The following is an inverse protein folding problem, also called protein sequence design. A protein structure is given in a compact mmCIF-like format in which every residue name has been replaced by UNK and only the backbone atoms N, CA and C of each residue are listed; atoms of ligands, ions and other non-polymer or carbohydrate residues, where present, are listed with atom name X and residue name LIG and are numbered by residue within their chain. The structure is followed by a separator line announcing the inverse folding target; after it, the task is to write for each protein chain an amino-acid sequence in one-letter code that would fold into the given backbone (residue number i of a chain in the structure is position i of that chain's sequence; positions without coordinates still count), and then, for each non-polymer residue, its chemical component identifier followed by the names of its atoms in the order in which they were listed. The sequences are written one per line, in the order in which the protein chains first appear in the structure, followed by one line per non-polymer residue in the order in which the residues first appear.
data_IF_328332703712
#
_entry.id   IF_328332703712
#
_cell.length_a   1.000
_cell.length_b   1.000
_cell.length_c   1.000
_cell.angle_alpha   90.00
_cell.angle_beta   90.00
_cell.angle_gamma   90.00
#
_symmetry.space_group_name_H-M   'P 1'
#
loop_
_entity.id
_entity.type
_entity.pdbx_description
1 polymer ?
#
# COMPACT_ATOMS: atom_id res chain seq x y z
N UNK A 1 -8.33 -5.89 -5.21
CA UNK A 1 -9.27 -4.72 -5.83
C UNK A 1 -10.08 -5.75 -6.87
N UNK A 2 -10.78 -5.17 -7.82
CA UNK A 2 -11.45 -6.34 -8.84
C UNK A 2 -11.57 -5.63 -10.33
N UNK A 3 -10.83 -7.28 -10.89
CA UNK A 3 -10.73 -6.67 -12.32
C UNK A 3 -11.62 -6.34 -13.18
N UNK A 4 -12.78 -5.97 -12.69
CA UNK A 4 -14.06 -5.35 -13.27
C UNK A 4 -14.64 -5.18 -12.17
N UNK A 5 -15.79 -4.11 -12.68
CA UNK A 5 -16.82 -3.93 -11.88
C UNK A 5 -17.98 -3.51 -12.82
N UNK A 6 -19.10 -4.08 -12.80
CA UNK A 6 -19.87 -3.03 -13.81
C UNK A 6 -20.76 -1.70 -13.10
N UNK A 7 -20.42 -0.54 -13.77
CA UNK A 7 -21.17 0.81 -13.01
C UNK A 7 -22.30 1.25 -13.99
N UNK A 8 -23.19 1.19 -13.89
CA UNK A 8 -24.33 1.73 -14.78
C UNK A 8 -24.33 1.57 -16.33
N UNK A 9 -23.80 -0.24 -16.29
CA UNK A 9 -24.21 -0.92 -16.84
C UNK A 9 -22.42 -0.41 -18.20
N UNK A 10 -21.87 0.21 -17.87
CA UNK A 10 -20.27 0.37 -18.07
C UNK A 10 -19.29 -1.01 -16.93
N UNK A 11 -18.99 -1.42 -17.77
CA UNK A 11 -17.38 -2.40 -17.38
C UNK A 11 -16.58 -1.55 -17.17
N UNK A 12 -15.98 -0.83 -15.81
CA UNK A 12 -14.85 -0.60 -15.48
C UNK A 12 -13.76 -1.77 -15.56
N UNK A 13 -12.68 -1.57 -16.37
CA UNK A 13 -11.60 -2.35 -15.72
C UNK A 13 -10.59 -1.82 -15.08
N UNK A 14 -10.04 -2.77 -13.66
CA UNK A 14 -8.88 -2.42 -12.40
C UNK A 14 -9.71 -1.29 -11.82
N UNK A 15 -10.27 -1.71 -11.00
CA UNK A 15 -10.99 -1.06 -10.27
C UNK A 15 -10.23 -0.79 -9.02
N UNK A 16 -9.77 0.45 -8.66
CA UNK A 16 -8.81 0.33 -7.44
C UNK A 16 -9.72 0.33 -6.17
N UNK A 17 -9.23 0.02 -5.53
CA UNK A 17 -9.91 -0.18 -3.83
C UNK A 17 -10.65 0.78 -3.28
N UNK A 18 -10.10 2.10 -3.43
CA UNK A 18 -10.61 2.68 -3.22
C UNK A 18 -12.23 3.32 -3.73
N UNK A 19 -12.37 2.83 -4.59
CA UNK A 19 -13.62 3.01 -5.32
C UNK A 19 -14.70 1.64 -4.40
N UNK A 20 -14.42 0.42 -4.68
CA UNK A 20 -15.07 -0.37 -3.69
C UNK A 20 -15.49 0.15 -2.56
N UNK A 21 -14.93 0.86 -2.02
CA UNK A 21 -15.34 0.95 -0.46
C UNK A 21 -16.11 2.80 -0.47
N UNK A 22 -16.20 3.42 -1.88
CA UNK A 22 -16.30 4.95 -2.05
C UNK A 22 -17.66 5.23 -1.37
N UNK A 23 -19.05 3.89 -1.57
CA UNK A 23 -20.14 4.08 -1.09
C UNK A 23 -20.65 4.16 0.15
N UNK A 24 -19.32 3.68 1.06
CA UNK A 24 -19.52 3.50 2.57
C UNK A 24 -19.07 4.81 3.22
N UNK A 25 -18.01 5.61 2.14
CA UNK A 25 -17.00 6.37 2.92
C UNK A 25 -17.83 7.72 2.20
N UNK A 26 -18.58 7.69 0.96
CA UNK A 26 -19.33 8.90 0.64
C UNK A 26 -18.73 10.49 0.10
N UNK A 27 -17.29 10.60 0.75
CA UNK A 27 -16.50 11.58 0.47
C UNK A 27 -15.44 11.14 -0.12
N UNK A 28 -14.86 11.65 -1.36
CA UNK A 28 -13.61 11.34 -2.07
C UNK A 28 -12.50 11.83 -1.47
N UNK A 29 -12.74 13.26 -0.47
CA UNK A 29 -11.63 14.42 -0.22
C UNK A 29 -11.15 13.27 0.91
N UNK A 30 -11.82 12.69 1.60
CA UNK A 30 -11.34 11.56 2.88
C UNK A 30 -10.11 10.79 1.94
N UNK A 31 -9.75 10.89 0.72
CA UNK A 31 -8.49 10.45 0.25
C UNK A 31 -7.66 10.70 -0.03
N UNK A 32 -7.55 12.53 -0.04
CA UNK A 32 -6.43 13.30 0.58
C UNK A 32 -5.63 13.75 1.45
N UNK A 33 -4.85 13.42 1.32
CA UNK A 33 -4.03 13.72 2.51
C UNK A 33 -3.81 15.34 2.62
N UNK A 34 -3.65 16.28 3.22
CA UNK A 34 -3.27 17.57 3.07
C UNK A 34 -1.98 17.38 2.88
N UNK A 35 -1.14 16.55 3.28
CA UNK A 35 0.79 16.78 2.79
C UNK A 35 1.14 16.81 2.15
N UNK A 36 0.37 15.49 1.22
CA UNK A 36 0.70 15.26 -0.53
C UNK A 36 0.17 16.19 -1.33
N UNK A 37 1.33 17.16 -1.97
CA UNK A 37 1.33 18.04 -2.29
C UNK A 37 0.95 17.63 -3.99
N UNK A 38 1.01 16.39 -4.45
CA UNK A 38 0.60 15.89 -5.29
C UNK A 38 -0.97 15.34 -5.49
N UNK A 39 -1.51 15.54 -4.66
CA UNK A 39 -2.85 14.90 -4.69
C UNK A 39 -4.11 16.05 -4.91
N UNK A 40 -3.51 17.08 -5.75
CA UNK A 40 -4.01 18.56 -6.52
C UNK A 40 -4.40 18.21 -8.19
N UNK A 41 -5.40 18.46 -8.51
CA UNK A 41 -5.73 18.22 -9.93
C UNK A 41 -5.89 17.02 -10.80
N UNK A 42 -5.71 17.25 -12.08
CA UNK A 42 -5.75 15.34 -13.04
C UNK A 42 -4.61 14.68 -12.54
N UNK A 43 -3.99 15.45 -12.77
CA UNK A 43 -2.65 14.49 -12.41
C UNK A 43 -2.25 14.03 -10.92
N UNK A 44 -3.12 14.13 -9.79
CA UNK A 44 -3.60 13.40 -8.96
C UNK A 44 -4.42 12.52 -8.38
N UNK A 45 -4.80 12.36 -9.57
CA UNK A 45 -6.07 11.52 -9.09
C UNK A 45 -5.48 9.68 -9.49
N UNK A 46 -6.10 8.39 -8.22
CA UNK A 46 -5.70 6.97 -8.48
C UNK A 46 -6.84 7.10 -9.64
N UNK A 47 -5.90 6.10 -11.07
CA UNK A 47 -6.34 5.49 -12.25
C UNK A 47 -7.48 4.99 -12.03
N UNK A 48 -8.54 5.17 -12.94
CA UNK A 48 -9.90 4.16 -13.22
C UNK A 48 -10.49 4.36 -11.48
N UNK A 49 -10.81 5.69 -11.27
CA UNK A 49 -11.15 5.94 -9.80
C UNK A 49 -12.13 6.77 -9.96
N UNK A 50 -12.44 7.85 -11.01
CA UNK A 50 -13.27 8.82 -11.32
C UNK A 50 -13.34 9.92 -10.37
N UNK A 51 -11.84 10.24 -10.24
CA UNK A 51 -11.81 11.50 -9.25
C UNK A 51 -10.82 11.04 -7.82
N UNK A 52 -10.65 10.19 -7.36
CA UNK A 52 -10.35 10.01 -5.94
C UNK A 52 -8.57 10.25 -6.11
N UNK A 53 -8.39 10.71 -4.90
CA UNK A 53 -6.75 11.09 -5.04
C UNK A 53 -5.53 10.30 -4.58
N UNK A 54 -4.51 10.98 -5.27
CA UNK A 54 -3.46 9.66 -4.71
C UNK A 54 -2.36 9.64 -3.75
N UNK A 55 -3.45 9.56 -2.18
CA UNK A 55 -2.57 9.95 -1.11
C UNK A 55 -2.48 8.10 -0.24
N UNK A 56 -3.10 7.54 -0.74
CA UNK A 56 -3.04 6.19 0.01
C UNK A 56 -2.91 5.01 -1.05
N UNK A 57 -2.35 4.27 -0.43
CA UNK A 57 -2.01 2.83 -1.41
C UNK A 57 -2.01 1.30 -1.05
N UNK A 58 -2.69 0.52 -1.21
CA UNK A 58 -3.03 -0.49 -0.85
C UNK A 58 -1.92 -1.70 -0.60
N UNK A 59 -1.50 -2.38 0.43
CA UNK A 59 -0.67 -3.23 0.90
C UNK A 59 -0.65 -4.73 -0.20
N UNK A 60 -0.59 -4.46 -1.51
CA UNK A 60 -0.93 -5.98 -2.30
C UNK A 60 -0.83 -5.47 -3.78
N UNK A 61 -0.76 -6.28 -4.80
CA UNK A 61 -0.30 -5.82 -6.04
C UNK A 61 -0.15 -6.93 -6.83
N UNK A 62 -0.24 -8.28 -6.58
CA UNK A 62 0.39 -9.91 -7.07
C UNK A 62 0.86 -10.32 -6.29
N UNK A 63 0.58 -11.81 -6.75
CA UNK A 63 0.99 -12.88 -6.38
C UNK A 63 2.38 -13.18 -4.91
N UNK A 64 2.04 -13.75 -4.18
CA UNK A 64 3.38 -14.15 -3.10
C UNK A 64 5.25 -13.43 -3.32
N UNK A 65 5.45 -12.39 -3.55
CA UNK A 65 6.23 -12.27 -4.32
C UNK A 65 8.06 -12.54 -3.18
N UNK A 66 8.58 -13.26 -3.09
CA UNK A 66 9.62 -13.38 -2.15
C UNK A 66 10.08 -12.06 -2.08
N UNK A 67 10.28 -11.15 -2.28
CA UNK A 67 10.74 -10.09 -1.76
C UNK A 67 9.54 -9.25 -0.49
N UNK A 68 8.58 -9.79 -0.21
CA UNK A 68 7.62 -9.17 0.38
C UNK A 68 7.92 -10.55 1.70
N UNK A 69 8.66 -11.50 1.43
CA UNK A 69 8.55 -12.74 2.62
C UNK A 69 7.60 -13.65 3.15
N UNK A 70 6.03 -13.31 2.35
CA UNK A 70 4.77 -13.53 2.64
C UNK A 70 4.11 -13.31 1.88
N UNK A 71 2.30 -13.74 2.51
CA UNK A 71 1.25 -13.39 1.66
C UNK A 71 0.84 -11.69 2.29
N UNK A 72 0.80 -10.99 0.63
CA UNK A 72 -0.03 -9.35 1.17
C UNK A 72 -1.40 -9.49 0.93
N UNK A 73 -2.15 -8.81 2.11
CA UNK A 73 -3.83 -8.51 2.15
C UNK A 73 -4.38 -8.00 1.17
N UNK A 74 -3.50 -6.94 0.15
CA UNK A 74 -4.89 -6.93 -0.63
C UNK A 74 -4.19 -7.20 -2.41
N UNK A 75 -4.03 -8.15 -2.41
CA UNK A 75 -3.41 -8.86 -4.10
C UNK A 75 -5.07 -8.43 -4.78
N UNK A 76 -4.77 -8.82 -6.55
CA UNK A 76 -5.52 -8.60 -7.38
C UNK A 76 -6.12 -9.80 -7.15
N UNK A 77 -7.39 -10.32 -8.30
CA UNK A 77 -7.79 -11.18 -8.44
C UNK A 77 -7.08 -12.41 -9.48
N UNK A 78 -6.77 -11.71 -10.50
CA UNK A 78 -6.12 -12.56 -11.10
C UNK A 78 -4.93 -13.28 -10.53
N UNK A 79 -4.57 -12.52 -9.12
CA UNK A 79 -2.74 -12.73 -9.37
C UNK A 79 -3.32 -13.24 -7.53
N UNK A 80 -4.58 -14.23 -7.01
CA UNK A 80 -5.26 -14.85 -5.45
C UNK A 80 -5.55 -14.11 -5.36
N UNK A 81 -6.32 -12.53 -5.31
CA UNK A 81 -7.06 -11.57 -5.04
C UNK A 81 -6.92 -11.53 -3.37
N UNK A 82 -7.75 -10.07 -2.84
CA UNK A 82 -7.51 -10.30 -1.59
C UNK A 82 -7.62 -11.33 -0.67
N UNK A 83 -6.68 -11.30 0.33
CA UNK A 83 -6.42 -12.28 1.64
C UNK A 83 -7.63 -12.23 2.10
N UNK A 84 -8.27 -13.68 2.73
CA UNK A 84 -9.20 -13.97 3.27
C UNK A 84 -8.83 -13.23 4.97
N UNK A 85 -9.65 -12.96 5.73
CA UNK A 85 -9.74 -12.11 6.72
C UNK A 85 -9.50 -13.20 7.86
N UNK A 86 -9.87 -14.42 7.39
CA UNK A 86 -9.69 -15.43 8.35
C UNK A 86 -8.41 -16.24 8.38
N UNK A 87 -7.86 -15.91 7.43
CA UNK A 87 -6.25 -16.25 7.17
C UNK A 87 -5.47 -15.13 7.58
N UNK A 88 -5.42 -13.88 8.21
CA UNK A 88 -4.44 -12.96 8.81
C UNK A 88 -4.51 -13.65 10.22
N UNK A 89 -3.26 -13.79 10.63
CA UNK A 89 -2.95 -14.65 11.59
C UNK A 89 -2.94 -13.47 12.74
N UNK A 90 -2.20 -12.12 12.45
CA UNK A 90 -1.60 -10.86 12.62
C UNK A 90 -2.55 -9.80 12.24
N UNK A 91 -3.37 -9.75 12.29
CA UNK A 91 -4.27 -8.54 11.84
C UNK A 91 -3.80 -7.54 12.66
N UNK A 92 -3.68 -7.02 13.42
CA UNK A 92 -3.48 -5.59 14.40
C UNK A 92 -1.57 -5.38 13.92
N UNK A 93 -1.02 -5.77 12.98
CA UNK A 93 0.56 -6.02 12.62
C UNK A 93 0.63 -5.91 11.64
N UNK A 94 -0.06 -6.70 10.76
CA UNK A 94 -0.32 -6.69 8.81
C UNK A 94 -0.97 -4.87 8.25
N UNK A 95 -0.38 -4.39 7.73
CA UNK A 95 -0.41 -3.49 7.39
C UNK A 95 -1.20 -3.60 5.96
N UNK A 96 -2.33 -3.32 5.98
CA UNK A 96 -3.57 -2.47 4.76
C UNK A 96 -3.77 -1.45 4.07
N UNK A 97 -2.89 -0.40 4.53
CA UNK A 97 -3.46 1.13 3.60
C UNK A 97 -1.69 1.36 4.29
N UNK A 98 -1.45 2.53 3.05
CA UNK A 98 0.11 3.19 3.57
C UNK A 98 -0.31 4.21 2.66
N UNK A 99 0.32 5.43 3.38
CA UNK A 99 0.38 6.77 2.61
C UNK A 99 1.40 6.85 1.33
N UNK A 100 1.33 7.25 0.17
CA UNK A 100 1.95 7.84 -0.41
C UNK A 100 1.87 9.71 -0.66
N UNK A 101 3.24 10.28 -0.48
CA UNK A 101 3.20 11.77 -1.34
C UNK A 101 4.00 11.98 -2.78
N UNK A 102 3.62 10.64 -3.52
CA UNK A 102 4.34 10.99 -4.54
C UNK A 102 3.54 10.83 -5.86
N UNK A 103 4.19 11.33 -7.17
CA UNK A 103 2.82 11.36 -7.72
C UNK A 103 2.83 9.86 -8.48
N UNK A 104 2.36 9.00 -7.66
CA UNK A 104 2.17 7.44 -8.24
C UNK A 104 0.00 7.12 -8.13
N UNK A 105 0.09 7.05 -9.43
CA UNK A 105 -1.47 6.42 -10.20
C UNK A 105 -1.86 5.79 -9.67
N UNK A 106 -1.42 4.43 -9.09
CA UNK A 106 -1.41 3.05 -9.29
C UNK A 106 -1.90 3.02 -7.86
N UNK A 107 -2.89 2.32 -7.52
CA UNK A 107 -4.08 2.52 -6.16
C UNK A 107 -3.09 1.37 -4.86
N UNK A 108 -2.24 0.62 -5.43
CA UNK A 108 -1.31 -0.42 -5.05
C UNK A 108 0.49 -0.30 -5.13
N UNK A 109 0.91 -1.10 -4.11
CA UNK A 109 2.24 -1.22 -4.07
C UNK A 109 2.57 -2.75 -4.54
N UNK A 110 3.33 -2.08 -6.30
CA UNK A 110 4.38 -2.67 -7.03
C UNK A 110 5.02 -4.14 -6.49
N UNK A 111 5.86 -4.05 -6.22
CA UNK A 111 7.08 -4.92 -5.61
C UNK A 111 7.91 -3.85 -4.57
N UNK A 112 8.70 -4.36 -3.45
CA UNK A 112 9.10 -3.20 -2.85
C UNK A 112 9.91 -2.30 -3.40
N UNK A 113 10.99 -2.89 -4.53
CA UNK A 113 11.38 -1.91 -5.43
C UNK A 113 10.86 -0.68 -5.75
N UNK A 114 9.21 -0.42 -5.47
CA UNK A 114 8.81 0.44 -5.43
C UNK A 114 8.95 1.92 -4.62
N UNK A 115 9.62 1.24 -3.41
CA UNK A 115 9.86 1.61 -2.75
C UNK A 115 11.60 2.49 -3.12
N UNK A 116 12.18 2.34 -4.00
CA UNK A 116 13.35 2.30 -4.06
C UNK A 116 13.66 4.26 -4.23
N UNK A 117 14.53 4.70 -3.79
CA UNK A 117 14.93 6.27 -4.04
C UNK A 117 14.56 6.50 -5.53
N UNK A 118 13.67 7.96 -5.40
CA UNK A 118 12.58 8.72 -6.52
C UNK A 118 13.56 8.72 -7.96
N UNK A 119 13.99 8.27 -8.80
CA UNK A 119 14.55 9.29 -10.22
C UNK A 119 14.05 10.38 -10.39
N UNK A 120 14.08 11.37 -10.74
CA UNK A 120 14.03 12.60 -11.08
C UNK A 120 12.38 13.05 -11.80
N UNK A 121 12.37 11.56 -13.03
CA UNK A 121 11.64 12.16 -13.77
C UNK A 121 9.84 10.72 -13.79
N UNK A 122 10.65 9.91 -12.73
CA UNK A 122 9.08 8.78 -12.49
C UNK A 122 8.12 8.50 -11.92
N UNK A 123 7.07 8.63 -12.30
CA UNK A 123 5.43 8.54 -11.88
C UNK A 123 5.10 7.39 -11.24
N UNK A 124 6.13 6.41 -11.18
CA UNK A 124 5.21 5.08 -10.63
C UNK A 124 6.41 4.92 -9.45
N UNK A 125 7.34 5.23 -8.53
CA UNK A 125 7.81 5.19 -7.26
C UNK A 125 6.76 5.65 -5.82
N UNK A 126 6.54 5.05 -4.74
CA UNK A 126 6.25 5.26 -4.08
C UNK A 126 6.93 6.52 -3.43
N UNK A 127 6.33 7.76 -2.38
CA UNK A 127 7.38 8.15 -1.23
C UNK A 127 6.42 8.20 -0.07
N UNK A 128 6.49 7.53 1.18
CA UNK A 128 6.24 7.74 2.35
C UNK A 128 5.90 9.24 2.40
N UNK A 129 5.01 9.81 2.91
CA UNK A 129 4.72 11.43 3.50
C UNK A 129 5.85 11.57 4.92
N UNK A 130 6.39 12.82 5.02
CA UNK A 130 7.18 13.16 5.79
C UNK A 130 6.30 13.71 7.05
N UNK A 131 6.02 13.24 7.83
CA UNK A 131 5.45 13.33 9.28
C UNK A 131 5.95 13.71 10.87
N UNK A 132 7.19 14.56 10.47
CA UNK A 132 8.29 14.56 11.34
C UNK A 132 9.23 13.26 11.53
N UNK A 133 9.50 12.90 10.23
CA UNK A 133 9.94 11.35 10.29
C UNK A 133 9.29 10.01 10.15
N UNK A 134 7.78 10.47 10.43
CA UNK A 134 6.87 9.11 10.32
C UNK A 134 5.95 9.13 9.30
N UNK A 135 5.58 7.95 9.07
CA UNK A 135 4.00 7.88 7.87
C UNK A 135 3.02 7.52 8.47
N UNK A 136 1.88 7.58 8.17
CA UNK A 136 0.82 6.72 8.87
C UNK A 136 0.51 5.21 7.96
N UNK A 137 0.07 4.29 8.91
CA UNK A 137 -0.21 3.01 8.02
C UNK A 137 -1.35 2.14 8.78
N UNK A 138 -2.54 2.00 7.87
CA UNK A 138 -3.49 1.49 8.29
C UNK A 138 -3.59 0.34 8.56
N UNK A 139 -3.77 -0.64 9.38
CA UNK A 139 -3.54 -2.12 9.71
C UNK A 139 -5.02 -2.61 9.75
N UNK A 140 -4.51 -4.20 9.03
CA UNK A 140 -5.74 -5.16 8.90
C UNK A 140 -7.14 -4.83 9.93
N UNK A 141 -7.21 -4.49 11.09
CA UNK A 141 -7.93 -4.43 12.42
C UNK A 141 -8.30 -2.77 12.52
N UNK A 142 -8.00 -2.40 11.50
CA UNK A 142 -8.61 -0.73 11.30
C UNK A 142 -7.86 0.30 12.34
N UNK A 143 -6.62 -0.06 13.26
CA UNK A 143 -6.63 0.73 13.56
C UNK A 143 -5.35 1.74 12.82
N UNK A 144 -5.42 3.14 13.16
CA UNK A 144 -4.27 3.43 11.79
C UNK A 144 -2.82 3.49 13.13
N UNK A 145 -1.33 4.10 12.90
CA UNK A 145 -0.20 4.09 13.76
C UNK A 145 0.34 4.91 13.12
N UNK A 146 1.38 6.15 13.39
CA UNK A 146 2.43 6.95 12.87
C UNK A 146 3.61 6.26 12.97
N UNK A 147 4.27 5.64 11.96
CA UNK A 147 5.62 5.04 12.31
C UNK A 147 6.65 5.32 11.77
N UNK A 148 7.48 5.05 11.70
CA UNK A 148 8.97 5.44 10.90
C UNK A 148 9.28 4.02 9.95
N UNK A 149 9.36 4.11 8.60
CA UNK A 149 9.30 3.25 7.95
C UNK A 149 9.89 1.60 7.92
N UNK A 150 11.22 2.28 8.54
CA UNK A 150 12.09 1.09 9.20
C UNK A 150 11.41 -0.17 10.22
N UNK A 151 10.83 0.93 10.78
CA UNK A 151 10.00 0.04 12.20
C UNK A 151 9.03 -1.10 11.98
N UNK A 152 8.26 -0.88 10.15
CA UNK A 152 7.52 -1.81 9.58
C UNK A 152 8.10 -2.79 8.78
N UNK A 153 8.98 -2.78 8.73
CA UNK A 153 10.20 -4.08 8.78
C UNK A 153 10.85 -4.79 9.59
N UNK A 154 11.25 -4.45 10.97
CA UNK A 154 12.15 -4.20 11.83
C UNK A 154 11.34 -4.49 13.68
N UNK A 155 11.24 -4.96 14.52
CA UNK A 155 11.55 -6.54 14.45
C UNK A 155 10.93 -7.89 13.41
N UNK A 156 9.66 -7.48 13.56
CA UNK A 156 8.85 -8.26 12.46
C UNK A 156 8.29 -7.54 11.16
N UNK A 157 7.98 -8.52 10.32
CA UNK A 157 7.57 -7.97 8.79
C UNK A 157 5.97 -7.43 8.88
N UNK A 158 6.14 -6.41 9.25
CA UNK A 158 4.50 -5.75 9.21
C UNK A 158 3.72 -5.62 7.71
N UNK A 159 4.45 -6.34 6.20
CA UNK A 159 4.27 -6.18 5.05
C UNK A 159 3.25 -7.20 4.90
N UNK A 160 3.16 -8.52 5.56
CA UNK A 160 1.95 -10.04 5.26
C UNK A 160 1.79 -10.46 6.23
N UNK A 161 0.58 -11.47 5.76
CA UNK A 161 -0.71 -11.97 6.86
C UNK A 161 0.46 -12.51 7.54
N UNK A 162 1.74 -13.42 7.88
CA UNK A 162 2.46 -14.17 8.21
C UNK A 162 3.75 -13.45 9.37
N UNK A 163 3.49 -12.39 9.47
CA UNK A 163 4.43 -11.15 9.95
C UNK A 163 6.50 -12.33 9.38
N UNK A 164 6.66 -12.82 8.34
CA UNK A 164 7.13 -13.53 8.17
C UNK A 164 8.66 -12.76 7.01
N UNK A 165 9.70 -12.91 7.03
CA UNK A 165 10.73 -13.12 6.48
C UNK A 165 11.08 -13.38 5.08
N UNK A 166 10.69 -14.39 5.02
CA UNK A 166 10.80 -15.23 4.23
C UNK A 166 9.26 -16.19 3.76
N UNK A 167 9.25 -16.51 2.56
CA UNK A 167 7.57 -17.31 2.15
C UNK A 167 7.64 -18.77 2.56
N UNK A 168 6.92 -18.70 3.59
CA UNK A 168 6.33 -20.55 4.21
C UNK A 168 7.34 -20.49 5.41
N UNK A 169 7.87 -19.43 5.88
CA UNK A 169 8.05 -19.44 7.28
C UNK A 169 7.26 -19.51 8.11
N UNK A 170 7.05 -20.40 8.94
CA UNK A 170 6.29 -20.29 10.12
C UNK A 170 6.49 -19.10 11.27
N UNK A 171 7.50 -18.68 11.57
CA UNK A 171 7.94 -17.91 12.63
C UNK A 171 7.95 -16.35 11.76
N UNK A 172 7.45 -15.34 12.45
CA UNK A 172 7.55 -14.13 12.72
C UNK A 172 8.86 -13.53 12.82
N UNK A 173 9.59 -12.72 12.02
CA UNK A 173 11.01 -12.05 11.80
C UNK A 173 10.81 -11.09 10.97
N UNK A 174 11.95 -10.22 10.87
CA UNK A 174 12.09 -9.29 9.75
C UNK A 174 11.80 -9.57 8.87
N UNK A 175 11.76 -8.60 8.08
CA UNK A 175 11.36 -8.35 6.58
C UNK A 175 12.94 -8.64 5.67
N UNK A 176 12.50 -9.25 4.92
CA UNK A 176 13.46 -9.76 3.50
C UNK A 176 14.38 -8.78 3.52
N UNK A 177 15.56 -9.22 3.17
CA UNK A 177 17.03 -7.89 3.14
C UNK A 177 16.75 -7.23 2.15
N UNK A 178 16.03 -7.20 0.77
CA UNK A 178 15.56 -6.19 -0.25
C UNK A 178 14.35 -5.45 0.48
N UNK A 179 13.33 -5.52 0.77
CA UNK A 179 12.60 -4.64 1.66
C UNK A 179 13.11 -3.88 2.59
N UNK A 180 14.34 -4.24 3.75
CA UNK A 180 14.27 -3.74 4.64
C UNK A 180 15.50 -2.65 4.53
N UNK A 181 15.77 -2.93 3.07
CA UNK A 181 17.03 -1.72 2.68
C UNK A 181 15.79 -0.76 1.83
N UNK A 182 15.03 -0.96 1.07
CA UNK A 182 14.16 -0.19 0.52
C UNK A 182 13.32 0.84 1.62
N UNK A 183 12.82 0.43 2.68
CA UNK A 183 12.85 1.15 3.73
C UNK A 183 13.35 2.09 4.65
N UNK A 184 15.10 1.30 4.49
CA UNK A 184 15.87 2.23 5.08
C UNK A 184 16.05 3.44 3.90
N UNK A 185 15.73 3.22 3.34
CA UNK A 185 15.96 4.69 1.69
C UNK A 185 14.88 5.40 1.75
N UNK A 186 13.57 4.87 2.18
CA UNK A 186 12.53 6.00 2.32
C UNK A 186 12.67 6.73 3.97
N UNK A 187 13.34 5.74 4.80
CA UNK A 187 13.17 6.84 6.20
C UNK A 187 14.51 7.60 5.69
N UNK A 188 15.11 7.51 5.05
CA UNK A 188 16.76 8.55 5.09
C UNK A 188 15.65 9.42 3.69
N UNK A 189 15.08 9.52 3.17
CA UNK A 189 14.65 10.18 2.38
C UNK A 189 13.32 11.03 2.93
N UNK A 190 12.98 10.89 4.19
CA UNK A 190 12.28 12.12 4.90
C UNK A 190 13.05 12.37 5.96
N UNK A 191 13.92 12.73 5.89
CA UNK A 191 15.15 13.60 6.53
C UNK A 191 15.22 14.89 5.13
#
# INVERSE_FOLDING_TARGET
MSDQVSVNGTTLNAVPWHFLIQPYIKSTQLFACPSNTYAGGTAGIVANSGGIPISYLANGQGSNRPEWGGTRPMNRPVQGGGANQATMNYPSTTILVMESGWKRTEPDAWSSVDFSALPTAGNNNIRFINHLGLSNFLFVDGHVKAMKPTATGNPINLWNAENTGTTGDAQPGPAAAVLSSMLSTQQAAMQ
#
